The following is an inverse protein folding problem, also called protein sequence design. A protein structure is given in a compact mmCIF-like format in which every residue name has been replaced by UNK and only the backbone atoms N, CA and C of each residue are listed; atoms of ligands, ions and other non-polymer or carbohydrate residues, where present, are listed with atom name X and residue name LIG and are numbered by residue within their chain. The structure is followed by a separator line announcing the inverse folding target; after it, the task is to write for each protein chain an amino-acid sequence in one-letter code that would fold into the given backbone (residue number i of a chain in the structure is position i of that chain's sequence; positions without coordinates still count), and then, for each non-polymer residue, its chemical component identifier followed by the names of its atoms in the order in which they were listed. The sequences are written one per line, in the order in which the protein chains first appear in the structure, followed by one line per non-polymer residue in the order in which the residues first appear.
data_IF_114628720802
#
_entry.id   IF_114628720802
#
_cell.length_a   1.000
_cell.length_b   1.000
_cell.length_c   1.000
_cell.angle_alpha   90.00
_cell.angle_beta   90.00
_cell.angle_gamma   90.00
#
_symmetry.space_group_name_H-M   'P 1'
#
loop_
_entity.id
_entity.type
_entity.pdbx_description
1 polymer ?
#
# COMPACT_ATOMS: atom_id res chain seq x y z
N UNK A 1 4.60 -10.64 14.23
CA UNK A 1 3.10 -9.90 13.39
C UNK A 1 3.18 -8.69 14.07
N UNK A 2 2.67 -8.24 12.85
CA UNK A 2 1.94 -6.90 12.86
C UNK A 2 1.03 -6.53 12.75
N UNK A 3 1.03 -5.52 14.49
CA UNK A 3 -0.14 -4.78 14.30
C UNK A 3 -0.48 -3.56 13.15
N UNK A 4 0.33 -3.20 12.60
CA UNK A 4 -0.21 -1.64 11.65
C UNK A 4 1.22 -1.17 11.16
N UNK A 5 1.28 -0.80 10.36
CA UNK A 5 2.22 0.47 9.28
C UNK A 5 1.72 1.60 9.11
N UNK A 6 2.66 2.30 9.08
CA UNK A 6 1.67 3.93 9.10
C UNK A 6 3.07 4.33 7.98
N UNK A 7 2.71 4.76 6.68
CA UNK A 7 3.53 5.93 6.06
C UNK A 7 2.94 7.46 6.55
N UNK A 8 3.80 8.20 5.74
CA UNK A 8 3.67 9.57 5.95
C UNK A 8 2.89 10.29 4.23
N UNK A 9 2.12 11.24 4.49
CA UNK A 9 1.63 12.06 3.54
C UNK A 9 1.17 13.29 3.90
N UNK A 10 1.64 14.23 2.94
CA UNK A 10 1.15 16.00 2.87
C UNK A 10 -0.18 16.23 2.75
N UNK A 11 -0.94 15.12 1.43
CA UNK A 11 -2.32 15.43 1.72
C UNK A 11 -2.95 14.51 1.59
N UNK A 12 -3.64 14.11 2.80
CA UNK A 12 -4.81 12.93 2.82
C UNK A 12 -5.97 12.46 2.00
N UNK A 13 -6.28 13.66 1.36
CA UNK A 13 -7.38 13.59 0.50
C UNK A 13 -6.80 12.94 -0.92
N UNK A 14 -5.71 13.33 -1.51
CA UNK A 14 -4.89 12.83 -2.79
C UNK A 14 -4.36 11.18 -2.18
N UNK A 15 -3.80 11.18 -0.78
CA UNK A 15 -3.31 9.58 -0.11
C UNK A 15 -4.44 8.62 -0.25
N UNK A 16 -6.19 9.42 0.07
CA UNK A 16 -7.19 8.64 0.37
C UNK A 16 -7.48 7.89 -1.13
N UNK A 17 -7.60 9.12 -2.14
CA UNK A 17 -7.80 8.49 -3.53
C UNK A 17 -6.66 7.78 -4.01
N UNK A 18 -5.70 7.46 -4.04
CA UNK A 18 -4.92 6.56 -3.80
C UNK A 18 -4.78 5.52 -3.52
N UNK A 19 -4.72 4.98 -2.40
CA UNK A 19 -4.70 3.92 -1.74
C UNK A 19 -6.49 3.51 -1.67
N UNK A 20 -7.20 4.12 -1.99
CA UNK A 20 -8.82 3.79 -1.93
C UNK A 20 -8.83 2.35 -3.26
N UNK A 21 -8.02 3.61 -4.50
CA UNK A 21 -7.93 2.71 -5.46
C UNK A 21 -7.39 1.41 -6.05
N UNK A 22 -6.08 1.51 -4.62
CA UNK A 22 -4.79 0.53 -5.27
C UNK A 22 -5.80 -0.90 -4.54
N UNK A 23 -6.08 -0.49 -3.42
CA UNK A 23 -6.75 -1.38 -2.23
C UNK A 23 -7.90 -2.26 -3.12
N UNK A 24 -8.54 -1.68 -3.73
CA UNK A 24 -10.01 -2.35 -4.38
C UNK A 24 -9.72 -3.82 -4.62
N UNK A 25 -8.69 -3.99 -5.73
CA UNK A 25 -8.50 -5.48 -6.30
C UNK A 25 -7.34 -6.00 -4.92
N UNK A 26 -7.34 -5.67 -4.12
CA UNK A 26 -6.36 -6.32 -2.75
C UNK A 26 -7.46 -7.11 -1.78
N UNK A 27 -8.36 -6.07 -1.97
CA UNK A 27 -9.14 -6.43 -0.33
C UNK A 27 -9.00 -5.58 0.57
N UNK A 28 -8.38 -4.42 0.68
CA UNK A 28 -8.48 -4.31 1.64
C UNK A 28 -9.59 -2.47 1.79
N UNK A 29 -10.59 -2.46 2.66
CA UNK A 29 -11.32 -1.16 2.52
C UNK A 29 -10.56 0.00 3.78
N UNK A 30 -11.43 1.17 3.57
CA UNK A 30 -11.49 2.63 4.04
C UNK A 30 -11.84 2.01 5.38
N UNK A 31 -11.18 1.77 6.69
CA UNK A 31 -11.80 1.86 7.68
C UNK A 31 -11.89 3.55 8.65
N UNK A 32 -13.45 3.75 9.52
CA UNK A 32 -13.40 5.22 9.95
C UNK A 32 -12.41 5.43 11.18
N UNK A 33 -11.39 6.94 11.07
CA UNK A 33 -10.32 6.90 12.61
C UNK A 33 -10.94 7.67 13.40
N UNK A 34 -11.61 6.89 14.29
CA UNK A 34 -11.86 8.29 15.32
C UNK A 34 -10.96 8.86 16.54
N UNK A 35 -10.90 10.38 15.87
CA UNK A 35 -9.94 11.13 16.73
C UNK A 35 -9.61 10.74 18.01
N UNK A 36 -8.37 10.61 18.30
CA UNK A 36 -7.81 10.41 19.64
C UNK A 36 -7.06 11.99 20.00
N UNK A 37 -6.74 12.58 19.29
CA UNK A 37 -5.72 13.81 20.02
C UNK A 37 -4.23 13.96 18.96
N UNK A 38 -4.42 12.98 17.94
CA UNK A 38 -2.97 12.85 17.64
C UNK A 38 -3.48 13.12 15.71
N UNK A 39 -2.12 13.11 14.96
CA UNK A 39 -2.37 13.48 14.03
C UNK A 39 -3.20 12.91 12.81
N UNK A 40 -4.17 13.83 12.39
CA UNK A 40 -4.77 13.23 11.05
C UNK A 40 -4.19 11.58 10.58
N UNK A 41 -5.24 11.17 9.89
CA UNK A 41 -4.74 9.80 9.17
C UNK A 41 -6.34 9.31 8.12
N UNK A 42 -5.65 8.50 7.45
CA UNK A 42 -6.70 7.80 7.03
C UNK A 42 -6.16 6.12 7.37
N UNK A 43 -7.15 4.70 7.35
CA UNK A 43 -6.98 3.54 7.81
C UNK A 43 -7.85 2.46 6.59
N UNK A 44 -6.78 1.70 6.50
CA UNK A 44 -7.67 0.68 5.95
C UNK A 44 -7.02 -0.68 6.20
N UNK A 45 -8.25 -1.79 5.89
CA UNK A 45 -8.02 -3.00 6.75
C UNK A 45 -8.96 -3.81 5.83
N UNK A 46 -8.29 -5.36 5.69
CA UNK A 46 -9.29 -6.26 5.11
C UNK A 46 -10.57 -6.60 5.81
N UNK A 47 -11.66 -7.05 4.82
CA UNK A 47 -12.62 -7.12 5.82
C UNK A 47 -12.80 -8.68 6.39
N UNK A 48 -12.05 -9.54 5.83
CA UNK A 48 -11.68 -10.91 6.72
C UNK A 48 -11.13 -10.60 7.53
N UNK A 49 -10.44 -9.59 8.50
CA UNK A 49 -9.54 -9.37 10.09
C UNK A 49 -9.42 -8.22 10.33
N UNK A 50 -9.37 -8.02 11.58
CA UNK A 50 -9.23 -6.67 12.60
C UNK A 50 -7.89 -6.29 12.08
N UNK A 51 -6.25 -7.09 11.51
CA UNK A 51 -5.37 -6.49 11.56
C UNK A 51 -4.37 -7.37 10.43
N UNK A 52 -3.19 -7.22 10.07
CA UNK A 52 -2.97 -5.53 10.28
C UNK A 52 -3.46 -4.51 9.87
N UNK A 53 -3.52 -3.70 10.18
CA UNK A 53 -3.76 -2.43 9.29
C UNK A 53 -2.95 -1.43 8.47
N UNK A 54 -3.13 -0.91 7.84
CA UNK A 54 -2.28 0.29 6.88
C UNK A 54 -2.75 1.75 6.98
N UNK A 55 -2.03 2.62 7.71
CA UNK A 55 -2.43 4.01 7.71
C UNK A 55 -1.61 4.81 6.99
N UNK A 56 -2.21 6.00 6.70
CA UNK A 56 -1.66 7.01 6.19
C UNK A 56 -1.86 8.38 6.99
N UNK A 57 -1.21 9.29 7.39
CA UNK A 57 -1.37 10.23 8.23
C UNK A 57 -0.35 11.45 8.19
N UNK A 58 -0.67 12.76 8.67
CA UNK A 58 0.27 13.72 8.68
C UNK A 58 1.07 13.28 9.42
N UNK A 59 2.54 13.75 9.67
CA UNK A 59 3.62 13.54 10.70
C UNK A 59 3.57 13.94 11.45
N UNK A 60 3.45 13.24 13.06
CA UNK A 60 3.20 13.22 14.44
C UNK A 60 3.96 14.76 14.69
N UNK A 61 5.26 15.06 14.38
CA UNK A 61 6.21 15.91 14.48
C UNK A 61 5.37 17.51 13.73
N UNK A 62 4.57 17.02 12.70
CA UNK A 62 4.14 18.42 12.16
C UNK A 62 4.89 18.86 11.09
N UNK A 63 5.98 18.57 11.01
CA UNK A 63 6.94 18.66 9.75
C UNK A 63 6.75 17.75 8.45
N UNK A 64 7.10 18.47 7.15
CA UNK A 64 6.68 17.93 6.11
C UNK A 64 6.92 16.10 5.72
N UNK A 65 6.42 15.14 5.15
CA UNK A 65 6.17 14.23 5.24
C UNK A 65 7.49 13.37 3.68
N UNK A 66 8.38 13.20 4.41
CA UNK A 66 9.32 11.96 3.35
C UNK A 66 8.82 10.63 3.61
N UNK A 67 9.28 10.13 2.61
CA UNK A 67 9.32 8.70 2.29
C UNK A 67 10.35 7.66 3.02
N UNK A 68 11.42 8.50 3.01
CA UNK A 68 12.40 7.52 3.64
C UNK A 68 13.06 6.61 2.43
N UNK A 69 14.65 6.71 2.67
CA UNK A 69 15.47 6.02 1.36
C UNK A 69 15.73 4.64 2.32
N UNK A 70 14.92 3.82 1.43
CA UNK A 70 14.83 1.82 2.10
C UNK A 70 13.61 1.57 2.53
N UNK A 71 12.65 2.77 2.40
CA UNK A 71 11.31 1.82 3.76
C UNK A 71 10.47 1.28 2.23
N UNK A 72 9.56 0.59 2.28
CA UNK A 72 9.09 -0.18 1.57
C UNK A 72 7.80 -0.98 2.23
N UNK A 73 6.58 -1.24 2.09
CA UNK A 73 5.75 -1.70 2.44
C UNK A 73 4.86 -2.64 1.12
N UNK A 74 4.86 -4.00 1.46
CA UNK A 74 4.57 -5.29 0.82
C UNK A 74 3.40 -5.65 0.87
N UNK A 75 2.56 -4.91 0.18
CA UNK A 75 1.02 -5.88 -0.36
C UNK A 75 0.95 -7.03 -0.63
N UNK A 76 0.31 -8.40 0.33
CA UNK A 76 -0.36 -9.52 -0.80
C UNK A 76 -1.11 -9.52 -1.81
N UNK A 77 -1.18 -9.61 -2.72
CA UNK A 77 -2.44 -9.71 -3.43
C UNK A 77 -2.97 -11.81 -4.03
N UNK A 78 -4.10 -12.14 -4.08
CA UNK A 78 -5.15 -12.93 -3.83
C UNK A 78 -4.51 -13.31 -5.37
N UNK A 79 -3.78 -12.38 -6.67
CA UNK A 79 -3.95 -13.69 -7.93
C UNK A 79 -3.17 -12.20 -8.55
N UNK A 80 -2.20 -13.03 -9.82
CA UNK A 80 -1.66 -12.59 -10.82
C UNK A 80 -2.31 -11.42 -11.26
N UNK A 81 -3.79 -11.37 -11.11
CA UNK A 81 -4.50 -10.43 -12.03
C UNK A 81 -4.73 -9.40 -10.88
N UNK A 82 -4.82 -9.57 -9.48
CA UNK A 82 -4.88 -8.12 -8.74
C UNK A 82 -3.63 -7.78 -8.85
N UNK A 83 -2.37 -8.22 -8.71
CA UNK A 83 -1.39 -7.46 -8.95
C UNK A 83 -1.33 -6.61 -9.70
N UNK A 84 -1.65 -7.00 -11.23
CA UNK A 84 -1.87 -6.13 -12.72
C UNK A 84 -2.84 -4.78 -11.91
N UNK A 85 -3.93 -4.79 -11.46
CA UNK A 85 -5.37 -4.11 -11.33
C UNK A 85 -5.10 -3.11 -10.58
N UNK A 86 -4.15 -3.78 -9.53
CA UNK A 86 -3.59 -2.69 -8.34
C UNK A 86 -2.67 -1.41 -9.10
N UNK A 87 -1.77 -2.28 -9.37
CA UNK A 87 -0.46 -1.20 -10.22
C UNK A 87 -1.25 -0.58 -11.18
N UNK A 88 -1.83 -0.79 -12.00
CA UNK A 88 -2.65 0.05 -12.61
C UNK A 88 -3.55 1.45 -12.24
N UNK A 89 -4.12 0.98 -11.18
CA UNK A 89 -5.14 1.51 -10.49
C UNK A 89 -4.33 2.75 -9.75
N UNK A 90 -3.21 2.09 -9.25
CA UNK A 90 -2.15 3.21 -8.54
C UNK A 90 -1.43 4.55 -9.22
N UNK A 91 -0.94 4.13 -10.65
CA UNK A 91 -1.00 4.72 -11.69
C UNK A 91 -1.83 5.57 -12.14
N UNK A 92 -2.99 5.52 -11.83
CA UNK A 92 -4.36 6.02 -12.49
C UNK A 92 -4.68 7.46 -11.73
N UNK A 93 -4.03 7.11 -10.65
CA UNK A 93 -4.54 8.02 -9.08
C UNK A 93 -3.28 8.54 -8.87
N UNK A 94 -2.39 8.84 -9.29
CA UNK A 94 -0.93 9.41 -9.01
C UNK A 94 -0.12 9.43 -8.77
N UNK A 95 -0.04 7.55 -9.14
CA UNK A 95 1.52 7.01 -8.14
C UNK A 95 2.15 6.88 -9.39
N UNK A 96 3.59 6.44 -8.82
CA UNK A 96 4.81 6.14 -10.38
C UNK A 96 5.38 4.67 -10.27
N UNK A 97 5.32 4.73 -11.67
CA UNK A 97 6.22 3.27 -11.68
C UNK A 97 7.61 2.82 -11.47
N UNK A 98 7.99 2.06 -10.17
CA UNK A 98 8.79 1.77 -10.15
C UNK A 98 9.51 0.57 -10.74
N UNK A 99 8.42 -0.34 -11.42
CA UNK A 99 8.77 -1.89 -12.04
C UNK A 99 7.46 -2.15 -12.08
N UNK A 100 7.11 -2.23 -13.39
CA UNK A 100 5.98 -3.52 -13.98
C UNK A 100 5.33 -4.68 -13.66
N UNK A 101 4.30 -4.77 -13.46
CA UNK A 101 4.02 -6.12 -13.48
C UNK A 101 4.49 -7.26 -13.85
N UNK A 102 4.99 -8.50 -13.10
CA UNK A 102 5.66 -9.83 -14.04
C UNK A 102 6.64 -10.75 -12.70
N UNK A 103 7.02 -11.62 -13.12
CA UNK A 103 7.66 -12.42 -12.62
C UNK A 103 9.08 -12.03 -12.00
N UNK A 104 9.06 -12.81 -10.96
CA UNK A 104 10.58 -11.89 -10.09
C UNK A 104 10.93 -13.52 -9.60
N UNK A 105 11.61 -14.20 -10.52
CA UNK A 105 12.09 -15.64 -10.54
C UNK A 105 13.31 -15.84 -9.08
N UNK A 106 14.06 -14.61 -9.60
CA UNK A 106 15.34 -14.21 -7.96
C UNK A 106 14.74 -14.81 -6.61
N UNK A 107 13.38 -14.38 -6.41
CA UNK A 107 12.99 -14.35 -5.22
C UNK A 107 11.80 -15.34 -4.56
N UNK A 108 11.60 -16.36 -5.99
CA UNK A 108 10.83 -17.95 -6.15
C UNK A 108 9.83 -18.05 -7.29
N UNK A 109 10.16 -19.14 -7.76
CA UNK A 109 9.23 -19.94 -8.53
C UNK A 109 7.69 -19.33 -7.99
N UNK A 110 6.46 -18.59 -8.97
CA UNK A 110 5.99 -18.20 -8.69
C UNK A 110 5.48 -16.91 -8.26
N UNK A 111 6.81 -16.21 -7.89
CA UNK A 111 6.25 -15.09 -7.24
C UNK A 111 6.43 -13.74 -8.93
N UNK A 112 5.28 -13.39 -8.33
CA UNK A 112 4.97 -12.20 -8.96
C UNK A 112 4.67 -11.13 -8.18
N UNK A 113 5.06 -9.60 -9.31
CA UNK A 113 4.93 -8.26 -8.29
C UNK A 113 4.76 -7.18 -8.79
N UNK A 114 5.07 -5.99 -8.63
CA UNK A 114 5.06 -5.01 -9.06
C UNK A 114 5.42 -3.83 -8.32
N UNK A 115 6.21 -2.73 -8.48
CA UNK A 115 6.43 -1.85 -7.78
C UNK A 115 6.15 -0.70 -8.23
N UNK A 116 5.64 0.21 -7.12
CA UNK A 116 5.09 2.13 -7.60
C UNK A 116 5.90 2.69 -6.53
N UNK A 117 5.23 4.24 -6.59
CA UNK A 117 5.33 4.87 -5.30
C UNK A 117 3.67 5.24 -5.21
N UNK A 118 3.70 5.79 -4.10
CA UNK A 118 2.35 6.99 -3.69
C UNK A 118 2.73 8.25 -3.94
N UNK A 119 2.09 9.04 -4.09
CA UNK A 119 1.98 10.55 -4.57
C UNK A 119 3.08 11.08 -3.74
N UNK A 120 3.42 10.73 -2.67
CA UNK A 120 4.23 11.10 -1.50
C UNK A 120 5.82 10.56 -1.85
N UNK A 121 6.06 10.08 -2.61
CA UNK A 121 7.14 9.08 -2.87
C UNK A 121 7.58 7.43 -1.76
N UNK A 122 6.17 7.20 -0.98
CA UNK A 122 6.43 5.83 -0.27
C UNK A 122 6.28 4.86 -1.16
N UNK A 123 7.58 4.02 -1.49
CA UNK A 123 7.50 2.82 -1.73
C UNK A 123 6.24 1.79 -1.42
N UNK A 124 6.04 1.08 -2.77
CA UNK A 124 4.91 0.31 -2.80
C UNK A 124 5.19 -1.20 -3.13
N UNK A 125 5.20 -2.32 -2.67
CA UNK A 125 5.61 -3.19 -3.52
C UNK A 125 4.07 -4.04 -3.48
N UNK A 126 3.52 -4.84 -4.83
CA UNK A 126 2.34 -5.62 -4.66
C UNK A 126 2.86 -7.00 -5.50
N UNK A 127 2.46 -8.08 -4.26
CA UNK A 127 3.07 -9.44 -4.73
C UNK A 127 1.71 -10.58 -4.32
N UNK A 128 1.71 -11.39 -5.81
CA UNK A 128 1.06 -12.58 -5.41
C UNK A 128 2.40 -13.37 -5.09
N UNK A 129 2.03 -14.43 -4.02
CA UNK A 129 2.92 -15.59 -3.44
C UNK A 129 2.88 -17.09 -3.92
N UNK A 130 2.77 -17.22 -5.69
CA UNK A 130 2.70 -18.27 -6.12
C UNK A 130 3.44 -19.09 -5.46
N UNK A 131 4.93 -18.65 -5.46
CA UNK A 131 5.98 -19.76 -4.97
C UNK A 131 5.50 -20.21 -3.35
N UNK A 132 5.19 -19.80 -2.60
CA UNK A 132 4.61 -20.40 -1.40
C UNK A 132 3.44 -21.52 -1.57
N UNK A 133 3.55 -22.54 -0.89
CA UNK A 133 2.58 -23.24 -0.73
C UNK A 133 1.96 -23.84 0.53
N UNK A 134 0.63 -23.83 0.74
CA UNK A 134 -0.02 -23.87 1.89
C UNK A 134 0.76 -24.92 2.61
#
# INVERSE_FOLDING_TARGET
MLSHVTVGVRDLDRAGHFYDALFVPLGLKRRIVTPDGGPAALCWVAASAPLPRFYAYIPYDGEPATAGNGGMTAFLAPSIEAVQAAHAAGLAHGGIDEGAPGPRPRYGDGYFGAYLRDPDGNKIHIVHRGDLQP
#
